data_IF_310442967168
#
_entry.id   IF_310442967168
#
_cell.length_a   1.000
_cell.length_b   1.000
_cell.length_c   1.000
_cell.angle_alpha   90.00
_cell.angle_beta   90.00
_cell.angle_gamma   90.00
#
_symmetry.space_group_name_H-M   'P 1'
#
loop_
_entity.id
_entity.type
_entity.pdbx_description
1 polymer ?
#
# COMPACT_ATOMS: atom_id res chain seq x y z
N UNK A 1 -19.32 10.11 -3.77
CA UNK A 1 -18.08 9.05 -4.91
C UNK A 1 -18.16 7.74 -5.09
N UNK A 2 -18.65 7.25 -6.37
CA UNK A 2 -19.10 5.93 -7.08
C UNK A 2 -17.93 4.83 -6.15
N UNK A 3 -18.14 3.65 -5.73
CA UNK A 3 -17.33 2.80 -5.43
C UNK A 3 -16.90 1.70 -6.84
N UNK A 4 -16.04 1.17 -7.07
CA UNK A 4 -15.25 0.92 -8.24
C UNK A 4 -16.10 -0.57 -8.92
N UNK A 5 -16.59 -0.53 -8.27
CA UNK A 5 -17.52 -1.89 -8.57
C UNK A 5 -18.95 -1.17 -9.38
N UNK A 6 -19.36 0.07 -9.12
CA UNK A 6 -20.56 0.54 -9.43
C UNK A 6 -19.85 1.24 -10.56
N UNK A 7 -18.35 1.44 -10.95
CA UNK A 7 -18.18 2.35 -11.85
C UNK A 7 -18.25 1.21 -12.92
N UNK A 8 -17.89 0.04 -12.52
CA UNK A 8 -17.58 -1.17 -13.75
C UNK A 8 -19.58 -0.99 -14.09
N UNK A 9 -20.13 -1.05 -13.35
CA UNK A 9 -21.53 -1.42 -14.10
C UNK A 9 -22.18 -0.78 -14.94
N UNK A 10 -21.56 0.87 -14.29
CA UNK A 10 -22.30 2.32 -15.52
C UNK A 10 -21.20 2.04 -16.74
N UNK A 11 -20.17 1.56 -17.13
CA UNK A 11 -19.40 1.04 -18.28
C UNK A 11 -19.83 -0.01 -18.89
N UNK A 12 -20.27 -1.06 -17.99
CA UNK A 12 -20.75 -2.30 -18.62
C UNK A 12 -22.08 -1.80 -19.76
N UNK A 13 -23.02 -1.24 -18.40
CA UNK A 13 -24.36 -0.46 -19.26
C UNK A 13 -23.90 0.58 -20.56
N UNK A 14 -23.06 1.33 -20.53
CA UNK A 14 -22.77 1.91 -21.57
C UNK A 14 -22.32 1.28 -22.59
N UNK A 15 -21.20 0.51 -22.51
CA UNK A 15 -21.06 -1.19 -23.85
C UNK A 15 -22.11 -1.70 -24.45
N UNK A 16 -23.53 -1.91 -23.51
CA UNK A 16 -24.20 -2.81 -23.93
C UNK A 16 -25.29 -1.51 -25.16
N UNK A 17 -24.91 -0.46 -24.18
CA UNK A 17 -26.72 0.46 -25.12
C UNK A 17 -25.51 1.08 -25.92
N UNK A 18 -24.38 1.63 -25.88
CA UNK A 18 -23.59 2.36 -26.91
C UNK A 18 -24.70 3.60 -26.43
N UNK A 19 -25.07 4.49 -25.34
CA UNK A 19 -26.39 5.52 -24.77
C UNK A 19 -25.80 5.70 -23.42
N UNK A 20 -25.25 7.40 -23.22
CA UNK A 20 -25.84 7.49 -22.31
C UNK A 20 -26.57 7.62 -21.50
N UNK A 21 -27.60 8.31 -22.03
CA UNK A 21 -29.29 8.43 -21.26
C UNK A 21 -29.87 6.74 -20.97
N UNK A 22 -29.39 5.99 -22.05
CA UNK A 22 -29.67 4.29 -21.70
C UNK A 22 -28.86 3.56 -20.40
N UNK A 23 -27.69 3.60 -20.60
CA UNK A 23 -26.91 3.52 -19.20
C UNK A 23 -27.24 4.22 -18.25
N UNK A 24 -27.56 5.73 -18.29
CA UNK A 24 -27.80 6.14 -17.19
C UNK A 24 -29.05 5.26 -16.66
N UNK A 25 -30.42 4.85 -17.60
CA UNK A 25 -31.47 4.78 -16.77
C UNK A 25 -31.53 3.33 -16.37
N UNK A 26 -30.31 2.52 -17.11
CA UNK A 26 -30.08 1.24 -16.41
C UNK A 26 -29.26 1.00 -15.05
N UNK A 27 -28.32 2.01 -15.12
CA UNK A 27 -27.54 2.06 -13.61
C UNK A 27 -28.30 3.08 -12.67
N UNK A 28 -29.36 3.89 -12.52
CA UNK A 28 -30.20 4.65 -11.83
C UNK A 28 -29.00 5.96 -11.54
N UNK A 29 -28.26 6.24 -12.38
CA UNK A 29 -27.31 7.38 -12.44
C UNK A 29 -27.52 8.45 -13.70
N UNK A 30 -26.81 9.73 -13.47
CA UNK A 30 -27.31 10.78 -14.45
C UNK A 30 -26.31 10.28 -15.64
N UNK A 31 -26.90 10.53 -16.73
CA UNK A 31 -25.95 10.60 -18.01
C UNK A 31 -24.91 11.46 -18.14
N UNK A 32 -24.85 12.27 -17.19
CA UNK A 32 -23.60 13.27 -16.80
C UNK A 32 -22.41 12.38 -16.45
N UNK A 33 -22.93 11.70 -15.11
CA UNK A 33 -21.62 10.84 -14.51
C UNK A 33 -21.42 9.73 -15.38
N UNK A 34 -22.34 8.84 -16.28
CA UNK A 34 -22.40 8.09 -17.25
C UNK A 34 -20.54 8.88 -18.58
N UNK A 35 -21.12 9.60 -18.89
CA UNK A 35 -20.53 10.73 -19.44
C UNK A 35 -18.69 10.91 -19.56
N UNK A 36 -18.82 11.50 -17.95
CA UNK A 36 -17.51 11.61 -16.73
C UNK A 36 -16.34 10.38 -17.05
N UNK A 37 -17.27 8.94 -16.61
CA UNK A 37 -16.82 8.08 -16.54
C UNK A 37 -16.27 7.46 -17.84
N UNK A 38 -16.93 7.40 -18.93
CA UNK A 38 -16.38 6.76 -20.24
C UNK A 38 -15.58 8.06 -21.07
N UNK A 39 -15.48 9.00 -20.53
CA UNK A 39 -14.53 10.10 -20.88
C UNK A 39 -12.82 9.58 -20.43
N UNK A 40 -12.92 9.53 -19.08
CA UNK A 40 -12.04 8.81 -18.21
C UNK A 40 -11.45 8.06 -18.18
N UNK A 41 -12.64 6.31 -18.84
CA UNK A 41 -11.75 5.52 -19.18
C UNK A 41 -11.02 5.35 -20.36
N UNK A 42 -11.57 6.35 -21.26
CA UNK A 42 -11.33 6.32 -22.89
C UNK A 42 -9.28 7.13 -22.88
N UNK A 43 -9.42 8.01 -22.11
CA UNK A 43 -8.32 9.17 -21.29
C UNK A 43 -7.10 8.00 -20.80
N UNK A 44 -7.61 6.50 -20.56
CA UNK A 44 -6.86 5.82 -19.81
C UNK A 44 -6.49 6.03 -18.67
N UNK A 45 -7.11 7.24 -18.20
CA UNK A 45 -7.88 7.33 -16.59
C UNK A 45 -7.92 6.68 -15.27
N UNK A 46 -7.33 6.80 -14.27
CA UNK A 46 -7.75 5.28 -13.18
C UNK A 46 -8.85 5.73 -12.88
N UNK A 47 -10.05 4.80 -12.51
CA UNK A 47 -11.23 5.26 -12.71
C UNK A 47 -11.83 5.44 -11.27
N UNK A 48 -11.60 5.60 -10.63
CA UNK A 48 -11.61 6.04 -8.98
C UNK A 48 -9.81 6.92 -8.49
N UNK A 49 -9.27 7.91 -8.77
CA UNK A 49 -8.60 8.91 -8.71
C UNK A 49 -9.28 9.58 -7.40
N UNK A 50 -8.95 9.13 -5.92
CA UNK A 50 -9.14 10.11 -4.52
C UNK A 50 -8.23 11.28 -5.20
N UNK A 51 -9.00 12.35 -5.38
CA UNK A 51 -8.26 13.62 -5.32
C UNK A 51 -7.09 14.20 -4.36
N UNK A 52 -6.28 13.42 -4.41
CA UNK A 52 -5.49 14.10 -3.47
C UNK A 52 -5.23 16.00 -2.52
N UNK A 53 -6.26 16.27 -2.12
CA UNK A 53 -6.24 17.39 -1.96
C UNK A 53 -4.96 17.71 -1.10
N UNK A 54 -4.50 18.64 -1.58
CA UNK A 54 -2.54 18.97 -0.80
C UNK A 54 -3.18 19.61 0.72
N UNK A 55 -2.07 18.64 1.16
CA UNK A 55 -1.86 19.16 2.58
C UNK A 55 -1.14 20.14 3.01
N UNK A 56 -1.47 20.86 4.10
CA UNK A 56 -0.12 21.70 4.87
C UNK A 56 1.04 20.97 5.29
N UNK A 57 0.97 19.19 5.56
CA UNK A 57 2.42 18.39 5.39
C UNK A 57 3.19 18.14 4.31
N UNK A 58 2.50 18.39 2.97
CA UNK A 58 2.69 17.93 2.61
C UNK A 58 4.37 18.14 1.57
N UNK A 59 4.47 19.65 1.99
CA UNK A 59 6.25 20.21 1.67
C UNK A 59 6.88 19.95 2.88
N UNK A 60 6.65 19.44 3.98
CA UNK A 60 7.26 18.68 5.23
C UNK A 60 7.78 17.11 4.71
N UNK A 61 6.98 16.69 3.92
CA UNK A 61 6.88 14.60 4.22
C UNK A 61 8.54 14.70 3.50
N UNK A 62 9.04 15.16 2.91
CA UNK A 62 10.99 14.93 3.06
C UNK A 62 11.86 14.78 3.98
N UNK A 63 11.69 15.91 4.56
CA UNK A 63 12.06 16.17 5.93
C UNK A 63 11.58 15.00 7.19
N UNK A 64 10.31 14.96 7.02
CA UNK A 64 10.17 13.88 7.84
C UNK A 64 10.74 11.97 7.62
N UNK A 65 10.92 11.85 6.11
CA UNK A 65 11.24 10.55 5.36
C UNK A 65 13.38 10.32 6.10
N UNK A 66 14.10 11.98 5.49
CA UNK A 66 15.25 12.18 6.56
C UNK A 66 15.22 11.60 7.62
N UNK A 67 14.59 12.26 8.61
CA UNK A 67 14.55 12.19 9.85
C UNK A 67 14.34 10.99 10.44
N UNK A 68 13.47 10.14 9.45
CA UNK A 68 12.79 9.03 10.08
C UNK A 68 14.07 7.79 8.97
N UNK A 69 14.82 8.13 8.73
CA UNK A 69 16.08 7.48 7.95
C UNK A 69 17.09 7.75 9.23
N UNK A 70 17.35 8.54 9.31
CA UNK A 70 18.76 9.06 9.95
C UNK A 70 18.62 8.28 11.26
N UNK A 71 17.09 8.55 12.03
CA UNK A 71 16.85 7.88 13.32
C UNK A 71 16.62 6.11 13.06
N UNK A 72 16.63 5.47 11.98
CA UNK A 72 16.18 4.00 12.05
C UNK A 72 15.52 3.47 12.84
N UNK A 73 14.18 4.28 12.25
CA UNK A 73 12.86 4.44 12.67
C UNK A 73 12.89 4.67 14.17
N UNK A 74 13.50 4.98 14.78
CA UNK A 74 13.03 5.50 16.53
C UNK A 74 12.23 6.97 16.68
N UNK A 75 12.77 7.58 15.90
CA UNK A 75 12.01 8.73 16.41
C UNK A 75 10.51 9.01 16.52
N UNK A 76 10.01 9.54 17.51
CA UNK A 76 8.97 10.01 17.90
C UNK A 76 8.56 11.10 17.46
N UNK A 77 7.00 10.88 17.50
CA UNK A 77 6.55 11.82 16.45
C UNK A 77 6.00 13.53 16.98
N UNK A 78 6.27 13.04 18.37
CA UNK A 78 5.65 14.75 18.96
C UNK A 78 7.00 15.50 18.94
N UNK A 79 8.36 14.65 18.90
CA UNK A 79 9.24 15.20 18.73
C UNK A 79 9.94 16.20 17.38
N UNK A 80 9.38 15.21 16.11
CA UNK A 80 9.36 15.45 14.89
C UNK A 80 8.10 16.28 14.61
N UNK A 81 7.43 17.19 15.45
CA UNK A 81 6.38 17.64 15.37
C UNK A 81 6.90 18.91 16.27
N UNK A 82 7.76 19.00 17.06
CA UNK A 82 8.21 20.13 17.93
C UNK A 82 9.67 20.67 16.86
N UNK A 83 10.05 20.00 16.41
CA UNK A 83 11.41 20.31 14.92
C UNK A 83 10.67 20.99 13.71
N UNK A 84 9.59 20.67 13.21
CA UNK A 84 8.45 21.02 11.87
C UNK A 84 7.99 22.26 12.66
N UNK A 85 7.69 22.60 13.89
CA UNK A 85 7.16 23.77 14.24
C UNK A 85 8.58 24.84 14.21
N UNK A 86 9.28 24.53 14.35
CA UNK A 86 10.57 25.18 14.29
C UNK A 86 10.88 25.46 13.02
N UNK A 87 10.34 24.63 11.99
CA UNK A 87 10.65 25.11 10.57
C UNK A 87 9.79 25.45 9.41
N UNK A 88 9.00 26.10 10.79
CA UNK A 88 8.00 27.42 10.45
C UNK A 88 6.25 26.40 9.86
N UNK A 89 6.34 25.42 10.16
CA UNK A 89 4.88 24.24 9.81
C UNK A 89 4.11 24.93 11.06
N UNK A 90 2.78 25.05 10.55
CA UNK A 90 1.75 25.55 10.38
C UNK A 90 0.32 24.75 10.99
N UNK A 91 0.47 23.66 10.46
CA UNK A 91 -0.92 22.80 10.97
C UNK A 91 -0.61 22.07 12.04
N UNK A 92 -1.53 21.25 12.49
CA UNK A 92 -1.44 20.57 14.12
C UNK A 92 -0.98 19.58 14.04
N UNK A 93 -0.61 19.13 15.52
CA UNK A 93 0.18 17.89 15.85
C UNK A 93 -0.18 16.69 15.50
N UNK A 94 -1.69 16.68 15.21
CA UNK A 94 -2.66 15.26 15.18
C UNK A 94 -2.15 15.14 13.74
N UNK A 95 -2.20 16.41 12.47
CA UNK A 95 -1.96 16.15 11.26
C UNK A 95 -0.34 15.77 10.82
N UNK A 96 0.86 16.26 11.64
CA UNK A 96 1.86 15.60 11.89
C UNK A 96 2.03 14.05 12.00
N UNK A 97 1.24 13.72 13.34
CA UNK A 97 0.92 12.29 13.96
C UNK A 97 1.15 11.22 12.63
N UNK A 98 -0.37 11.77 12.14
CA UNK A 98 -1.03 11.43 10.42
C UNK A 98 0.07 10.74 9.52
N UNK A 99 1.09 12.02 9.15
CA UNK A 99 1.76 11.98 7.71
C UNK A 99 3.04 11.16 8.87
N UNK A 100 3.53 11.26 9.84
CA UNK A 100 4.54 10.68 10.37
C UNK A 100 4.46 9.11 10.44
N UNK A 101 3.01 8.80 11.04
CA UNK A 101 2.71 7.00 10.83
C UNK A 101 2.93 6.90 9.72
N UNK A 102 2.39 7.52 8.12
CA UNK A 102 2.57 6.78 6.61
C UNK A 102 3.94 6.58 7.06
N UNK A 103 5.17 7.84 6.81
CA UNK A 103 6.61 7.75 6.83
C UNK A 103 6.80 6.69 7.50
N UNK A 104 6.26 6.62 8.56
CA UNK A 104 6.94 4.80 9.65
C UNK A 104 6.26 4.04 9.16
N UNK A 105 5.15 3.68 8.82
CA UNK A 105 5.05 2.46 7.72
C UNK A 105 5.79 2.35 7.06
N UNK A 106 6.09 3.12 5.62
CA UNK A 106 6.55 2.93 4.67
C UNK A 106 8.17 2.62 5.07
N UNK A 107 8.76 2.91 6.09
CA UNK A 107 9.99 3.03 6.26
C UNK A 107 10.13 1.54 6.98
N UNK A 108 9.28 0.71 7.63
CA UNK A 108 8.93 -0.24 8.42
C UNK A 108 8.80 -0.94 7.39
N UNK A 109 8.27 -1.04 6.06
CA UNK A 109 7.55 -1.98 5.16
C UNK A 109 8.98 -2.35 4.02
N UNK A 110 9.95 -1.37 3.88
CA UNK A 110 11.38 -1.08 3.05
C UNK A 110 12.43 -2.29 4.17
N UNK A 111 12.21 -1.93 5.37
CA UNK A 111 13.44 -2.46 6.40
C UNK A 111 12.92 -3.28 7.15
N UNK A 112 12.00 -4.38 6.80
CA UNK A 112 10.95 -5.19 7.60
C UNK A 112 11.74 -6.70 6.83
N UNK A 113 12.64 -7.83 8.35
CA UNK A 113 13.36 -8.83 7.57
C UNK A 113 12.29 -9.38 6.74
N UNK A 114 12.88 -9.51 5.54
CA UNK A 114 12.23 -10.26 4.45
C UNK A 114 12.40 -11.86 4.79
N UNK A 115 11.45 -12.11 5.43
CA UNK A 115 11.16 -13.69 5.38
C UNK A 115 11.15 -14.39 4.09
N UNK A 116 12.13 -14.84 3.59
CA UNK A 116 12.30 -15.65 2.34
C UNK A 116 11.76 -16.88 3.28
N UNK A 117 10.38 -17.25 2.15
CA UNK A 117 9.75 -18.63 2.94
C UNK A 117 10.38 -19.43 1.95
N UNK A 118 11.29 -20.70 3.02
CA UNK A 118 11.70 -21.73 2.44
C UNK A 118 10.99 -22.37 1.35
N UNK A 119 11.10 -22.14 -0.26
CA UNK A 119 10.90 -22.86 -1.32
C UNK A 119 11.68 -23.76 -1.81
N UNK A 120 11.29 -24.71 -1.15
CA UNK A 120 11.62 -26.15 -2.42
C UNK A 120 12.00 -26.06 -3.31
N UNK A 121 12.65 -25.78 -4.21
CA UNK A 121 12.97 -25.82 -5.82
C UNK A 121 13.56 -26.99 -6.10
N UNK A 122 13.00 -27.81 -6.68
CA UNK A 122 14.12 -29.46 -7.22
C UNK A 122 15.17 -28.78 -7.42
N UNK A 123 16.20 -29.95 -7.00
CA UNK A 123 17.55 -29.57 -7.20
C UNK A 123 18.46 -28.44 -6.77
N UNK A 124 17.94 -27.56 -5.76
CA UNK A 124 18.38 -26.70 -4.92
C UNK A 124 19.27 -27.09 -3.59
N UNK A 125 18.65 -27.75 -3.05
CA UNK A 125 18.98 -28.48 -2.02
C UNK A 125 18.97 -30.03 -2.08
N UNK A 126 19.97 -30.10 -0.94
CA UNK A 126 19.72 -31.75 -0.64
C UNK A 126 19.14 -31.99 0.90
N UNK A 127 18.44 -32.93 0.81
CA UNK A 127 18.16 -33.12 2.36
C UNK A 127 18.35 -34.45 2.99
N UNK A 128 19.50 -34.24 4.10
CA UNK A 128 19.84 -35.07 4.77
C UNK A 128 19.46 -35.37 6.12
N UNK A 129 18.50 -36.71 6.57
CA UNK A 129 18.39 -37.19 7.36
C UNK A 129 18.95 -38.15 8.42
N UNK A 130 19.49 -38.11 9.36
CA UNK A 130 20.09 -38.74 10.18
C UNK A 130 19.61 -40.02 10.94
N UNK A 131 19.27 -40.95 10.85
CA UNK A 131 18.48 -42.11 11.70
C UNK A 131 19.32 -42.33 12.81
N UNK A 132 18.86 -43.01 14.20
CA UNK A 132 18.98 -43.67 14.80
C UNK A 132 19.75 -44.90 14.34
N UNK A 133 21.09 -45.23 14.50
CA UNK A 133 21.79 -46.55 14.20
C UNK A 133 21.64 -47.72 15.40
N UNK A 134 21.94 -48.66 15.03
CA UNK A 134 22.36 -50.09 16.17
C UNK A 134 23.03 -49.48 17.36
N UNK A 135 23.04 -49.73 18.57
CA UNK A 135 23.86 -49.80 19.48
C UNK A 135 25.02 -50.52 19.19
N UNK A 136 26.16 -50.00 19.47
CA UNK A 136 26.99 -51.02 19.40
C UNK A 136 28.51 -50.57 20.92
N UNK A 137 28.37 -51.99 21.80
CA UNK A 137 29.45 -51.47 22.71
C UNK A 137 28.70 -50.07 23.90
N UNK A 138 27.52 -50.80 24.11
CA UNK A 138 26.72 -49.86 24.68
C UNK A 138 26.66 -47.78 23.90
N UNK A 139 27.27 -47.79 22.85
CA UNK A 139 27.10 -46.51 22.52
C UNK A 139 26.41 -46.39 20.85
N UNK A 140 25.14 -45.56 20.93
CA UNK A 140 24.67 -44.71 19.43
C UNK A 140 25.47 -44.80 18.79
N UNK A 141 24.67 -45.63 17.10
CA UNK A 141 25.37 -44.89 16.20
C UNK A 141 24.33 -44.22 15.02
N UNK A 142 24.79 -43.29 14.21
CA UNK A 142 24.07 -42.72 13.41
C UNK A 142 23.99 -43.16 11.57
N UNK A 143 22.94 -43.41 11.76
CA UNK A 143 22.63 -43.69 9.84
C UNK A 143 22.73 -42.31 8.98
#
# INVERSE_FOLDING_TARGET
>A
MKVDVEIMEILAAYDLTKSLRGAAELTGCSHHTVARHVAARDAGQPIANPVNRGRVTDPFMPKLEEWMVASKGKLRSDIAHTKLVALGYTGSDRSTRRAFAQVRAAYRLGNTRVHRPWICEPGMWIQYDFGDGPVIDGKKTVL
#
